data_IF_211792947776
#
_entry.id   IF_211792947776
#
_cell.length_a   1.000
_cell.length_b   1.000
_cell.length_c   1.000
_cell.angle_alpha   90.00
_cell.angle_beta   90.00
_cell.angle_gamma   90.00
#
_symmetry.space_group_name_H-M   'P 1'
#
loop_
_entity.id
_entity.type
_entity.pdbx_description
1 polymer ?
#
# COMPACT_ATOMS: atom_id res chain seq x y z
N UNK A 1 -12.84 55.84 41.34
CA UNK A 1 -11.73 55.93 40.73
C UNK A 1 -11.54 54.52 41.69
N UNK A 2 -11.01 53.44 40.79
CA UNK A 2 -10.46 52.58 41.70
C UNK A 2 -8.91 51.73 40.67
N UNK A 3 -7.79 51.91 40.89
CA UNK A 3 -6.79 51.78 40.73
C UNK A 3 -6.83 50.41 40.46
N UNK A 4 -6.38 49.59 39.36
CA UNK A 4 -6.24 48.60 38.72
C UNK A 4 -4.48 48.41 39.11
N UNK A 5 -3.88 47.59 39.47
CA UNK A 5 -2.35 46.99 39.47
C UNK A 5 -1.88 45.70 39.00
N UNK A 6 -1.47 45.88 37.73
CA UNK A 6 -0.94 44.97 36.68
C UNK A 6 0.23 44.52 37.51
N UNK A 7 0.10 42.97 37.75
CA UNK A 7 0.78 41.75 38.02
C UNK A 7 1.58 41.08 37.04
N UNK A 8 2.76 41.69 36.40
CA UNK A 8 3.25 40.53 35.70
C UNK A 8 3.96 39.51 35.96
N UNK A 9 3.55 38.17 35.59
CA UNK A 9 4.16 36.97 36.28
C UNK A 9 5.07 36.58 35.23
N UNK A 10 6.07 36.45 35.33
CA UNK A 10 7.26 36.04 34.57
C UNK A 10 7.42 34.56 34.66
N UNK A 11 6.88 33.69 33.75
CA UNK A 11 7.20 32.22 33.22
C UNK A 11 8.84 31.83 33.25
N UNK A 12 9.46 31.65 33.64
CA UNK A 12 10.67 31.09 33.24
C UNK A 12 10.78 29.78 32.46
N UNK A 13 10.73 29.42 31.19
CA UNK A 13 10.89 28.45 30.71
C UNK A 13 11.66 27.35 30.59
N UNK A 14 11.87 26.03 31.54
CA UNK A 14 13.51 25.36 31.47
C UNK A 14 13.07 24.82 30.25
N UNK A 15 14.27 24.58 29.79
CA UNK A 15 14.37 24.11 28.72
C UNK A 15 14.88 22.29 28.61
N UNK A 16 14.24 21.66 28.11
CA UNK A 16 14.25 20.54 28.40
C UNK A 16 15.34 19.82 27.49
N UNK A 17 16.64 19.61 27.70
CA UNK A 17 17.85 18.95 26.87
C UNK A 17 17.59 17.67 26.47
N UNK A 18 17.16 17.47 25.36
CA UNK A 18 16.84 15.68 24.87
C UNK A 18 18.15 14.85 24.91
N UNK A 19 18.14 13.52 25.15
CA UNK A 19 19.40 12.94 25.30
C UNK A 19 20.29 12.95 24.03
N UNK A 20 21.50 12.90 24.17
CA UNK A 20 22.56 12.98 23.22
C UNK A 20 23.24 11.69 23.05
N UNK A 21 22.45 10.91 22.83
CA UNK A 21 22.33 9.33 22.79
C UNK A 21 21.76 9.12 21.12
N UNK A 22 23.02 8.77 20.36
CA UNK A 22 22.72 7.63 18.95
C UNK A 22 22.62 6.56 19.19
N UNK A 23 21.12 6.18 19.16
CA UNK A 23 21.34 4.42 18.75
C UNK A 23 21.85 3.75 17.45
N UNK A 24 23.03 4.38 16.92
CA UNK A 24 24.06 3.38 16.32
C UNK A 24 24.97 2.15 16.64
N UNK A 25 24.20 1.65 15.95
CA UNK A 25 25.79 0.09 16.56
C UNK A 25 26.73 0.73 16.33
N UNK A 26 27.99 0.54 17.48
CA UNK A 26 29.02 0.37 17.11
C UNK A 26 29.61 -0.80 17.09
N UNK A 27 30.64 -1.16 15.63
CA UNK A 27 31.40 -1.80 15.51
C UNK A 27 32.13 -2.63 16.67
N UNK A 28 31.96 -3.78 16.71
CA UNK A 28 32.54 -4.74 18.08
C UNK A 28 34.17 -4.53 17.37
N UNK A 29 35.15 -3.81 17.42
CA UNK A 29 36.75 -3.64 17.23
C UNK A 29 37.43 -4.85 18.16
N UNK A 30 37.88 -5.87 17.61
CA UNK A 30 38.60 -7.28 17.95
C UNK A 30 39.19 -6.66 19.50
N UNK A 31 39.37 -6.96 21.03
CA UNK A 31 39.94 -6.73 22.04
C UNK A 31 40.96 -6.84 21.55
N UNK A 32 42.18 -5.70 21.32
CA UNK A 32 43.61 -6.35 21.73
C UNK A 32 43.86 -6.25 23.17
N UNK A 33 44.16 -7.38 23.66
CA UNK A 33 45.31 -8.00 24.88
C UNK A 33 46.26 -6.73 24.95
N UNK A 34 46.08 -6.22 26.32
CA UNK A 34 47.04 -4.99 26.80
C UNK A 34 48.08 -5.77 27.57
N UNK A 35 49.14 -6.05 27.47
CA UNK A 35 50.08 -6.11 28.83
C UNK A 35 50.07 -5.42 29.59
N UNK A 36 50.27 -6.42 31.28
CA UNK A 36 50.30 -4.90 31.99
C UNK A 36 51.59 -3.84 31.99
N UNK A 37 52.96 -3.41 31.48
CA UNK A 37 53.92 -2.48 31.17
C UNK A 37 53.80 -1.82 30.36
N UNK A 38 52.52 -1.85 29.50
CA UNK A 38 51.56 -0.85 28.82
C UNK A 38 52.85 -0.05 27.35
N UNK A 39 53.47 -1.55 26.75
CA UNK A 39 54.21 -1.02 25.73
C UNK A 39 53.95 -2.08 24.87
N UNK A 40 53.89 -1.33 23.57
CA UNK A 40 53.28 -1.91 22.52
C UNK A 40 54.38 -2.19 21.56
N UNK A 41 54.64 -3.69 21.94
CA UNK A 41 55.61 -4.47 20.59
C UNK A 41 55.23 -4.62 19.54
N UNK A 42 55.48 -4.69 18.59
CA UNK A 42 55.27 -5.39 17.09
C UNK A 42 55.92 -6.62 16.94
N UNK A 43 55.17 -7.41 16.54
CA UNK A 43 55.23 -9.08 16.53
C UNK A 43 56.27 -8.87 15.82
N UNK A 44 57.68 -9.84 15.76
CA UNK A 44 58.96 -9.99 14.78
C UNK A 44 58.68 -10.50 13.53
N UNK A 45 59.44 -10.14 12.45
CA UNK A 45 59.24 -10.22 11.04
C UNK A 45 60.13 -11.56 10.97
N UNK A 46 59.19 -12.45 10.77
CA UNK A 46 59.77 -13.62 10.22
C UNK A 46 60.74 -13.49 8.81
N UNK A 47 62.08 -13.31 8.63
CA UNK A 47 62.37 -13.76 7.96
C UNK A 47 62.60 -15.20 7.32
N UNK A 48 62.15 -15.94 6.29
CA UNK A 48 61.95 -16.88 6.40
C UNK A 48 61.78 -17.74 4.84
N UNK A 49 62.80 -17.30 3.96
CA UNK A 49 62.88 -18.03 2.25
C UNK A 49 61.66 -18.40 1.84
N UNK A 50 61.63 -17.45 0.68
CA UNK A 50 61.94 -18.31 -0.33
C UNK A 50 60.58 -19.78 -1.43
N UNK A 51 60.34 -19.46 -2.46
CA UNK A 51 59.31 -20.03 -3.33
C UNK A 51 58.12 -20.27 -3.08
N UNK A 52 56.80 -19.45 -2.95
CA UNK A 52 55.78 -20.13 -3.07
C UNK A 52 55.22 -19.63 -4.27
N UNK A 53 55.47 -19.86 -5.23
CA UNK A 53 54.28 -19.19 -6.07
C UNK A 53 52.75 -18.55 -6.06
N UNK A 54 52.84 -17.14 -6.28
CA UNK A 54 52.25 -16.48 -6.28
C UNK A 54 50.70 -16.77 -6.99
N UNK A 55 49.79 -17.70 -6.28
CA UNK A 55 48.36 -17.94 -6.63
C UNK A 55 48.00 -16.77 -6.49
N UNK A 56 47.27 -15.72 -7.65
CA UNK A 56 47.00 -14.73 -7.16
C UNK A 56 45.39 -14.82 -7.23
N UNK A 57 44.94 -15.38 -6.32
CA UNK A 57 43.66 -15.21 -5.61
C UNK A 57 43.73 -13.78 -5.42
N UNK A 58 42.75 -13.42 -6.77
CA UNK A 58 42.10 -11.93 -7.09
C UNK A 58 40.84 -12.74 -6.39
N UNK A 59 40.24 -11.44 -5.49
CA UNK A 59 39.39 -11.46 -4.63
C UNK A 59 38.62 -10.39 -6.07
N UNK A 60 39.07 -10.19 -7.31
CA UNK A 60 38.75 -9.25 -8.51
C UNK A 60 37.53 -9.57 -8.87
N UNK A 61 36.79 -11.10 -8.92
CA UNK A 61 35.83 -10.97 -9.61
C UNK A 61 34.69 -11.95 -8.87
N UNK A 62 34.11 -10.73 -8.72
CA UNK A 62 32.40 -11.11 -8.02
C UNK A 62 31.66 -12.15 -9.25
N UNK A 63 31.96 -13.56 -8.27
CA UNK A 63 31.01 -14.37 -9.19
C UNK A 63 29.31 -14.18 -9.33
N UNK A 64 28.95 -13.53 -8.37
CA UNK A 64 27.64 -13.39 -8.59
C UNK A 64 27.10 -12.66 -9.77
N UNK A 65 27.59 -12.49 -10.75
CA UNK A 65 27.02 -12.26 -12.13
C UNK A 65 26.84 -13.64 -13.13
N UNK A 66 27.85 -14.40 -12.54
CA UNK A 66 27.76 -16.09 -13.73
C UNK A 66 27.14 -16.78 -12.85
N UNK A 67 26.42 -16.69 -11.49
CA UNK A 67 26.09 -17.32 -11.09
C UNK A 67 23.78 -17.41 -11.19
N UNK A 68 23.59 -15.68 -11.33
CA UNK A 68 22.25 -15.46 -12.35
C UNK A 68 22.04 -16.34 -13.46
N UNK A 69 21.09 -17.21 -13.00
CA UNK A 69 20.40 -18.06 -14.40
C UNK A 69 20.01 -16.98 -15.00
N UNK A 70 19.93 -16.90 -16.54
CA UNK A 70 19.73 -16.76 -17.57
C UNK A 70 18.30 -16.35 -17.44
N UNK A 71 17.32 -17.37 -16.82
CA UNK A 71 15.98 -17.14 -17.11
C UNK A 71 15.37 -16.18 -14.95
N UNK A 72 16.17 -16.32 -14.18
CA UNK A 72 16.14 -15.20 -13.25
C UNK A 72 16.45 -13.97 -13.58
N UNK A 73 17.24 -13.43 -14.70
CA UNK A 73 17.89 -12.28 -15.27
C UNK A 73 16.34 -11.69 -16.69
N UNK A 74 15.81 -12.24 -17.09
CA UNK A 74 15.08 -12.50 -17.86
C UNK A 74 13.37 -11.98 -17.28
N UNK A 75 13.10 -12.89 -15.81
CA UNK A 75 12.35 -12.20 -15.24
C UNK A 75 12.47 -11.09 -14.50
N UNK A 76 13.75 -10.87 -14.23
CA UNK A 76 13.87 -9.50 -14.07
C UNK A 76 13.89 -8.50 -14.68
N UNK A 77 14.42 -8.20 -16.03
CA UNK A 77 14.34 -7.72 -16.96
C UNK A 77 12.76 -7.38 -17.38
N UNK A 78 11.69 -8.14 -17.24
CA UNK A 78 10.10 -8.52 -17.58
C UNK A 78 10.17 -7.33 -16.58
N UNK A 79 10.34 -7.65 -15.19
CA UNK A 79 9.72 -6.99 -14.04
C UNK A 79 9.94 -5.40 -14.22
N UNK A 80 11.22 -5.21 -14.30
CA UNK A 80 11.58 -4.06 -14.83
C UNK A 80 11.08 -2.94 -15.53
N UNK A 81 10.87 -3.90 -16.91
CA UNK A 81 9.63 -3.78 -18.15
C UNK A 81 8.38 -3.42 -17.80
N UNK A 82 7.96 -4.14 -16.98
CA UNK A 82 6.35 -3.93 -16.24
C UNK A 82 6.36 -3.13 -15.14
N UNK A 83 7.33 -2.82 -14.41
CA UNK A 83 7.53 -1.23 -13.38
C UNK A 83 7.62 -0.35 -13.91
N UNK A 84 8.51 -0.25 -15.12
CA UNK A 84 8.30 1.15 -16.10
C UNK A 84 7.35 1.45 -16.77
N UNK A 85 6.49 0.45 -17.24
CA UNK A 85 4.91 0.74 -17.69
C UNK A 85 3.91 0.97 -16.38
N UNK A 86 4.51 1.21 -15.68
CA UNK A 86 3.58 2.03 -14.35
C UNK A 86 2.92 1.01 -13.02
N UNK A 87 3.32 -0.33 -12.66
CA UNK A 87 3.42 -1.02 -11.87
C UNK A 87 3.38 -0.79 -10.72
N UNK A 88 2.38 -0.87 -9.53
CA UNK A 88 2.38 -0.42 -8.09
C UNK A 88 2.42 -1.44 -7.53
N UNK A 89 2.42 -1.68 -6.11
CA UNK A 89 1.96 -2.14 -5.32
C UNK A 89 3.09 -3.83 -5.27
N UNK A 90 4.32 -3.81 -6.11
CA UNK A 90 4.85 -5.12 -6.39
C UNK A 90 4.10 -6.31 -7.45
N UNK A 91 2.54 -5.38 -7.91
CA UNK A 91 1.73 -6.50 -9.03
C UNK A 91 1.73 -6.12 -10.32
N UNK A 92 2.18 -6.42 -11.32
CA UNK A 92 2.29 -6.05 -12.54
C UNK A 92 0.68 -6.10 -12.92
N UNK A 93 -0.51 -6.47 -12.49
CA UNK A 93 -1.52 -6.44 -12.68
C UNK A 93 -2.29 -5.39 -12.06
N UNK A 94 -1.76 -4.45 -11.21
CA UNK A 94 -1.96 -3.16 -10.36
C UNK A 94 -1.33 -1.53 -11.11
N UNK A 95 -1.92 -1.27 -12.47
CA UNK A 95 -1.39 -0.27 -13.03
C UNK A 95 -1.71 1.16 -12.35
N UNK A 96 -0.61 1.98 -11.82
CA UNK A 96 -0.64 3.49 -11.74
C UNK A 96 0.47 4.15 -10.97
N UNK A 97 0.40 5.09 -10.07
CA UNK A 97 1.67 6.00 -9.71
C UNK A 97 1.53 6.03 -8.32
N UNK A 98 3.07 5.22 -7.60
CA UNK A 98 2.88 5.42 -6.40
C UNK A 98 3.13 6.84 -5.65
N UNK A 99 2.17 7.31 -4.89
CA UNK A 99 2.04 9.07 -4.51
C UNK A 99 2.52 9.52 -3.47
N UNK A 100 3.46 8.08 -2.59
CA UNK A 100 3.67 8.45 -1.46
C UNK A 100 2.79 8.54 -0.11
N UNK A 101 3.17 9.59 1.14
CA UNK A 101 1.87 9.94 2.21
C UNK A 101 0.96 10.77 1.47
N UNK A 102 -0.06 10.87 2.07
CA UNK A 102 -0.89 11.76 1.91
C UNK A 102 -1.29 12.19 2.96
N UNK A 103 -1.11 13.11 3.21
CA UNK A 103 -0.94 14.07 4.75
C UNK A 103 -2.73 14.18 5.13
N UNK A 104 -3.14 13.78 6.37
CA UNK A 104 -4.28 13.94 7.00
C UNK A 104 -4.90 15.27 6.98
N UNK A 105 -6.23 15.66 6.64
CA UNK A 105 -6.91 16.88 6.89
C UNK A 105 -7.61 16.82 8.13
N UNK A 106 -8.14 15.57 8.74
CA UNK A 106 -8.56 15.34 10.16
C UNK A 106 -7.34 14.68 10.67
N UNK A 107 -7.72 14.61 11.89
CA UNK A 107 -6.91 13.19 13.23
C UNK A 107 -7.40 11.88 12.57
N UNK A 108 -7.29 10.72 12.56
CA UNK A 108 -7.29 9.48 12.10
C UNK A 108 -7.11 9.27 10.26
N UNK A 109 -7.70 10.37 10.05
CA UNK A 109 -7.28 10.37 8.04
C UNK A 109 -5.76 10.22 7.72
N UNK A 110 -5.66 10.15 6.44
CA UNK A 110 -4.43 9.77 5.72
C UNK A 110 -3.82 8.24 5.19
N UNK A 111 -3.03 8.22 4.42
CA UNK A 111 -2.47 6.95 3.72
C UNK A 111 -0.86 7.07 3.85
N UNK A 112 0.00 6.25 4.48
CA UNK A 112 1.47 6.49 4.05
C UNK A 112 1.80 6.18 3.43
N UNK A 113 1.72 4.93 2.55
CA UNK A 113 2.23 4.69 0.91
C UNK A 113 1.20 4.66 0.43
N UNK A 114 0.35 5.96 -0.22
CA UNK A 114 -0.62 5.34 -1.18
C UNK A 114 -0.31 5.49 -2.70
N UNK A 115 -1.06 4.46 -2.91
CA UNK A 115 -0.82 4.47 -4.51
C UNK A 115 -2.47 5.22 -5.19
N UNK A 116 -2.05 5.96 -6.61
CA UNK A 116 -2.92 5.89 -7.31
C UNK A 116 -3.59 5.12 -8.67
N UNK A 117 -4.16 4.52 -8.61
CA UNK A 117 -4.85 3.38 -9.04
C UNK A 117 -5.47 3.47 -10.25
N UNK A 118 -5.27 3.06 -11.81
CA UNK A 118 -5.88 3.42 -12.90
C UNK A 118 -5.95 2.54 -13.74
N UNK A 119 -6.10 0.85 -12.95
CA UNK A 119 -6.22 -0.37 -13.81
C UNK A 119 -5.98 -1.26 -12.75
N UNK A 120 -6.60 -2.61 -12.88
CA UNK A 120 -6.23 -3.80 -12.01
C UNK A 120 -6.81 -5.12 -12.98
N UNK A 121 -5.83 -5.88 -13.19
CA UNK A 121 -6.15 -7.17 -13.82
C UNK A 121 -6.96 -6.61 -15.38
N UNK A 122 -6.34 -5.71 -15.96
CA UNK A 122 -6.59 -5.16 -17.29
C UNK A 122 -8.06 -4.57 -17.07
N UNK A 123 -8.74 -4.24 -16.03
CA UNK A 123 -9.51 -3.36 -15.95
C UNK A 123 -9.70 -1.77 -15.64
N UNK A 124 -9.79 -0.82 -16.78
CA UNK A 124 -9.87 0.42 -16.37
C UNK A 124 -10.78 0.93 -15.04
N UNK A 125 -9.93 1.85 -14.13
CA UNK A 125 -11.24 2.57 -13.52
C UNK A 125 -11.64 3.63 -14.11
N UNK A 126 -12.30 4.44 -14.27
CA UNK A 126 -13.03 5.73 -14.88
C UNK A 126 -12.36 6.99 -13.92
N UNK A 127 -11.67 7.08 -13.12
CA UNK A 127 -10.63 7.88 -12.80
C UNK A 127 -9.77 7.27 -12.01
N UNK A 128 -8.61 7.62 -11.83
CA UNK A 128 -7.45 6.94 -11.19
C UNK A 128 -8.05 7.31 -9.88
N UNK A 129 -7.66 5.96 -8.82
CA UNK A 129 -8.02 6.23 -7.35
C UNK A 129 -7.32 5.80 -6.25
N UNK A 130 -7.05 7.04 -5.43
CA UNK A 130 -6.25 6.67 -4.41
C UNK A 130 -6.51 5.80 -3.16
N UNK A 131 -5.63 5.02 -3.05
CA UNK A 131 -5.97 3.61 -2.10
C UNK A 131 -4.73 3.43 -1.76
N UNK A 132 -4.52 2.74 -0.17
CA UNK A 132 -3.29 1.20 0.40
C UNK A 132 -3.48 0.78 -0.88
N UNK A 133 -2.11 0.01 -0.77
CA UNK A 133 -1.85 -1.47 -1.40
C UNK A 133 -2.57 -2.73 -1.19
N UNK A 134 -3.10 -2.65 -0.01
CA UNK A 134 -4.27 -3.97 0.28
C UNK A 134 -5.20 -3.72 -0.28
N UNK A 135 -5.66 -2.14 -0.28
CA UNK A 135 -7.05 -1.86 -1.09
C UNK A 135 -6.58 -2.46 -2.57
N UNK A 136 -5.88 -1.88 -2.95
CA UNK A 136 -5.31 -2.53 -4.75
C UNK A 136 -5.17 -4.26 -4.74
N UNK A 137 -4.36 -4.18 -3.89
CA UNK A 137 -4.53 -5.91 -3.87
C UNK A 137 -5.75 -6.79 -4.08
N UNK A 138 -7.02 -6.37 -2.67
CA UNK A 138 -8.06 -6.73 -2.71
C UNK A 138 -8.85 -6.61 -3.89
N UNK A 139 -8.76 -5.27 -4.29
CA UNK A 139 -9.57 -4.73 -5.90
C UNK A 139 -9.19 -5.78 -6.85
N UNK A 140 -7.93 -5.77 -6.67
CA UNK A 140 -7.28 -6.74 -8.23
C UNK A 140 -7.83 -8.39 -7.67
N UNK A 141 -7.75 -9.14 -7.02
CA UNK A 141 -8.09 -10.12 -6.49
C UNK A 141 -9.83 -10.31 -6.92
N UNK A 142 -10.66 -9.34 -6.48
CA UNK A 142 -12.05 -9.23 -6.64
C UNK A 142 -12.50 -9.26 -8.20
N UNK A 143 -11.40 -8.19 -8.91
CA UNK A 143 -11.64 -8.36 -10.62
C UNK A 143 -11.46 -8.94 -10.83
N UNK A 144 -10.07 -9.94 -10.97
CA UNK A 144 -9.68 -11.26 -11.23
C UNK A 144 -10.83 -12.08 -11.28
N UNK A 145 -10.87 -12.45 -9.87
CA UNK A 145 -11.60 -13.81 -9.60
C UNK A 145 -13.20 -14.12 -9.18
N UNK A 146 -13.58 -12.68 -9.74
CA UNK A 146 -15.28 -12.74 -9.85
C UNK A 146 -16.21 -11.53 -10.23
N UNK A 147 -15.51 -10.35 -10.48
CA UNK A 147 -16.01 -9.13 -11.35
C UNK A 147 -16.06 -9.49 -13.06
N UNK A 148 -15.17 -9.83 -13.21
CA UNK A 148 -14.56 -10.79 -15.00
C UNK A 148 -15.77 -11.61 -14.97
N UNK A 149 -15.54 -12.72 -14.05
CA UNK A 149 -16.75 -13.73 -14.40
C UNK A 149 -17.44 -13.62 -14.43
N UNK A 150 -18.41 -12.52 -13.86
CA UNK A 150 -19.82 -12.19 -13.37
C UNK A 150 -20.33 -11.82 -14.76
N UNK A 151 -19.23 -11.04 -15.45
CA UNK A 151 -19.75 -10.40 -16.65
C UNK A 151 -19.32 -10.93 -18.16
N UNK A 152 -18.88 -11.90 -18.30
CA UNK A 152 -18.42 -13.06 -18.66
C UNK A 152 -19.17 -12.59 -20.51
N UNK A 153 -20.76 -13.33 -20.29
CA UNK A 153 -21.21 -13.54 -20.36
C UNK A 153 -21.83 -12.20 -20.73
N UNK A 154 -22.14 -10.73 -20.90
CA UNK A 154 -22.40 -10.20 -21.23
C UNK A 154 -21.49 -8.99 -22.03
N UNK A 155 -20.48 -9.50 -22.78
CA UNK A 155 -19.43 -8.83 -23.66
C UNK A 155 -18.28 -8.60 -22.67
N UNK A 156 -17.81 -8.85 -21.45
CA UNK A 156 -17.06 -9.23 -20.78
C UNK A 156 -16.37 -7.65 -20.28
N UNK A 157 -15.88 -7.47 -19.08
CA UNK A 157 -15.52 -6.66 -17.91
C UNK A 157 -14.61 -5.55 -18.66
N UNK A 158 -14.52 -4.67 -19.24
CA UNK A 158 -13.90 -3.77 -19.46
C UNK A 158 -13.44 -2.39 -18.32
N UNK A 159 -14.01 -1.93 -17.93
CA UNK A 159 -14.21 -0.74 -16.86
C UNK A 159 -14.62 -0.53 -15.26
N UNK A 160 -14.70 -0.02 -14.77
CA UNK A 160 -15.34 0.04 -13.15
C UNK A 160 -15.75 1.96 -13.29
N UNK A 161 -17.18 1.91 -13.10
CA UNK A 161 -17.14 3.68 -12.31
C UNK A 161 -16.98 3.79 -11.58
N UNK A 162 -15.68 4.22 -10.93
CA UNK A 162 -15.56 4.73 -9.18
C UNK A 162 -16.06 5.78 -8.97
N UNK A 163 -17.26 5.85 -8.44
CA UNK A 163 -17.77 7.07 -7.38
C UNK A 163 -17.33 7.51 -6.06
N UNK A 164 -16.73 6.77 -5.41
CA UNK A 164 -15.26 7.57 -4.61
C UNK A 164 -14.23 6.61 -4.41
N UNK A 165 -13.30 7.12 -3.40
CA UNK A 165 -11.99 6.96 -3.26
C UNK A 165 -11.73 7.36 -1.92
N UNK A 166 -10.30 7.74 -1.91
CA UNK A 166 -9.33 8.47 -0.55
C UNK A 166 -10.44 9.51 -0.69
N UNK A 167 -10.77 10.12 0.59
CA UNK A 167 -11.89 11.23 1.13
C UNK A 167 -11.69 11.42 2.35
N UNK A 168 -11.02 12.27 2.97
CA UNK A 168 -10.95 12.58 4.62
C UNK A 168 -12.40 13.32 5.01
N UNK A 169 -12.61 12.20 6.00
CA UNK A 169 -13.96 12.71 6.23
C UNK A 169 -15.09 11.44 7.29
N UNK A 170 -15.83 11.68 8.25
CA UNK A 170 -16.19 10.77 9.02
C UNK A 170 -17.70 10.19 7.96
N UNK A 171 -17.93 9.08 9.06
CA UNK A 171 -18.97 8.24 8.22
C UNK A 171 -20.14 9.10 7.73
N UNK A 172 -20.55 8.70 7.12
CA UNK A 172 -21.98 8.95 6.21
C UNK A 172 -22.10 10.98 6.84
N UNK A 173 -20.60 11.37 6.53
CA UNK A 173 -20.38 13.20 7.21
C UNK A 173 -21.28 13.81 8.43
N UNK A 174 -21.20 12.54 9.17
CA UNK A 174 -21.82 12.88 10.93
C UNK A 174 -20.57 14.03 11.27
N UNK A 175 -20.81 14.91 12.39
CA UNK A 175 -19.73 15.39 13.19
C UNK A 175 -19.19 14.84 14.34
N UNK A 176 -17.74 14.57 14.48
CA UNK A 176 -17.49 13.45 15.73
C UNK A 176 -17.61 12.42 15.22
N UNK A 177 -18.39 12.05 14.09
CA UNK A 177 -18.15 10.58 14.05
C UNK A 177 -16.56 9.89 13.74
N UNK A 178 -16.59 8.74 13.76
CA UNK A 178 -15.44 7.72 13.45
C UNK A 178 -15.47 8.31 11.90
N UNK A 179 -13.75 8.06 11.59
CA UNK A 179 -13.13 8.40 10.42
C UNK A 179 -13.65 6.93 9.12
N UNK A 180 -14.47 7.25 8.22
CA UNK A 180 -14.56 6.43 6.99
C UNK A 180 -13.38 5.30 6.70
N UNK A 181 -13.62 4.41 6.12
CA UNK A 181 -12.69 3.70 5.21
C UNK A 181 -12.06 4.85 4.39
N UNK A 182 -12.63 5.52 3.56
CA UNK A 182 -12.36 6.17 2.54
C UNK A 182 -11.19 7.32 3.20
N UNK A 183 -11.30 7.26 4.07
CA UNK A 183 -10.28 8.78 4.53
C UNK A 183 -9.05 8.32 5.23
N UNK A 184 -9.04 6.72 5.11
CA UNK A 184 -7.65 6.07 5.28
C UNK A 184 -6.87 5.17 3.97
N UNK A 185 -7.71 5.70 2.74
CA UNK A 185 -7.69 5.09 2.08
C UNK A 185 -7.62 3.51 1.80
N UNK A 186 -8.97 2.91 2.43
CA UNK A 186 -8.98 1.69 2.50
C UNK A 186 -9.92 1.15 2.01
N UNK A 187 -10.93 2.18 1.28
CA UNK A 187 -12.08 2.21 0.27
C UNK A 187 -12.23 2.40 -0.76
N UNK A 188 -12.84 1.88 -1.48
CA UNK A 188 -13.60 2.36 -2.75
C UNK A 188 -15.18 1.84 -3.26
N UNK A 189 -15.74 2.67 -3.69
CA UNK A 189 -16.88 2.78 -4.51
C UNK A 189 -16.95 2.67 -5.76
N UNK A 190 -17.72 1.59 -6.03
CA UNK A 190 -18.43 1.29 -7.82
C UNK A 190 -19.51 1.14 -8.09
N UNK A 191 -20.09 2.25 -8.57
CA UNK A 191 -21.39 2.72 -9.02
C UNK A 191 -21.84 1.98 -10.73
N UNK A 192 -20.98 1.38 -11.57
CA UNK A 192 -21.13 0.75 -12.57
C UNK A 192 -19.99 0.01 -13.06
N UNK A 193 -20.28 -0.96 -14.05
CA UNK A 193 -19.80 -2.16 -14.92
C UNK A 193 -19.69 -1.56 -15.91
N UNK A 194 -18.32 -0.98 -16.63
CA UNK A 194 -18.47 -0.94 -18.28
C UNK A 194 -18.31 -2.28 -18.84
N UNK A 195 -18.66 -2.60 -19.98
CA UNK A 195 -18.48 -3.66 -20.78
C UNK A 195 -17.76 -3.72 -22.25
N UNK A 196 -17.32 -4.73 -22.66
CA UNK A 196 -16.57 -4.62 -24.04
C UNK A 196 -17.28 -4.08 -25.00
N UNK A 197 -17.91 -3.90 -25.31
CA UNK A 197 -19.26 -3.24 -25.97
C UNK A 197 -19.39 -1.87 -26.07
N UNK A 198 -19.17 -1.40 -24.88
CA UNK A 198 -19.13 -0.11 -24.41
C UNK A 198 -20.83 0.14 -23.41
N UNK A 199 -21.20 -1.14 -23.47
CA UNK A 199 -22.43 -0.60 -22.41
C UNK A 199 -21.91 -0.73 -21.10
N UNK A 200 -23.05 -0.13 -20.73
CA UNK A 200 -22.94 0.30 -19.11
C UNK A 200 -23.78 -0.36 -18.31
N UNK A 201 -23.73 -1.32 -16.95
CA UNK A 201 -24.19 -1.97 -16.11
C UNK A 201 -24.19 -1.11 -14.87
N UNK A 202 -25.27 -0.41 -15.05
CA UNK A 202 -25.46 0.64 -13.43
C UNK A 202 -25.45 0.19 -11.86
N UNK A 203 -25.17 0.28 -10.97
CA UNK A 203 -25.71 -0.86 -9.77
C UNK A 203 -27.15 -0.25 -9.37
N UNK A 204 -27.34 1.23 -9.54
CA UNK A 204 -28.89 1.81 -9.20
C UNK A 204 -30.09 0.99 -9.86
N UNK A 205 -29.74 0.95 -11.10
CA UNK A 205 -30.93 0.60 -12.40
C UNK A 205 -30.71 -0.58 -12.56
N UNK A 206 -29.60 -1.58 -12.08
CA UNK A 206 -29.35 -3.01 -12.68
C UNK A 206 -29.74 -3.70 -11.66
N UNK A 207 -29.45 -3.90 -10.04
CA UNK A 207 -29.69 -4.41 -8.60
C UNK A 207 -31.22 -4.90 -8.81
N UNK A 208 -31.97 -4.58 -9.32
CA UNK A 208 -33.54 -5.39 -9.61
C UNK A 208 -33.60 -5.97 -10.71
N UNK A 209 -32.54 -5.35 -12.01
CA UNK A 209 -33.34 -5.34 -13.70
C UNK A 209 -33.32 -6.82 -14.01
N UNK A 210 -34.16 -7.68 -14.23
CA UNK A 210 -33.89 -8.80 -14.61
C UNK A 210 -32.85 -9.27 -15.51
N UNK A 211 -32.30 -8.34 -16.62
CA UNK A 211 -31.27 -8.74 -17.34
C UNK A 211 -29.82 -8.65 -16.43
N UNK A 212 -29.85 -7.79 -15.41
CA UNK A 212 -28.54 -7.24 -14.84
C UNK A 212 -28.31 -8.36 -13.32
N UNK A 213 -29.59 -8.02 -12.45
CA UNK A 213 -29.61 -8.32 -11.09
C UNK A 213 -28.66 -10.03 -11.07
N UNK A 214 -28.32 -10.82 -11.73
CA UNK A 214 -27.23 -12.39 -11.72
C UNK A 214 -26.13 -11.33 -11.32
N UNK A 215 -25.40 -10.56 -12.82
CA UNK A 215 -24.34 -10.38 -12.43
C UNK A 215 -24.15 -9.90 -11.52
N UNK A 216 -24.67 -8.64 -11.48
CA UNK A 216 -24.36 -7.67 -10.16
C UNK A 216 -24.40 -8.12 -8.70
N UNK A 217 -24.91 -9.61 -8.53
CA UNK A 217 -25.22 -10.19 -7.11
C UNK A 217 -24.07 -10.80 -7.19
N UNK A 218 -24.15 -11.52 -8.14
CA UNK A 218 -22.59 -12.42 -8.15
C UNK A 218 -21.42 -11.67 -8.08
N UNK A 219 -21.17 -10.40 -8.47
CA UNK A 219 -20.35 -9.44 -8.33
C UNK A 219 -19.66 -8.75 -6.76
N UNK A 220 -20.91 -8.50 -6.20
CA UNK A 220 -21.53 -8.04 -4.60
C UNK A 220 -20.81 -9.19 -3.66
N UNK A 221 -21.30 -10.46 -3.92
CA UNK A 221 -21.09 -11.79 -3.06
C UNK A 221 -19.58 -12.14 -3.36
N UNK A 222 -19.19 -11.81 -4.43
CA UNK A 222 -17.71 -12.42 -4.40
C UNK A 222 -16.53 -11.21 -4.37
N UNK A 223 -17.46 -10.27 -3.21
CA UNK A 223 -16.28 -8.88 -2.86
C UNK A 223 -15.80 -9.39 -1.38
N UNK A 224 -16.81 -10.51 -0.65
CA UNK A 224 -16.78 -10.35 0.35
C UNK A 224 -15.59 -11.42 0.20
N UNK A 225 -14.78 -11.46 1.19
CA UNK A 225 -13.86 -12.39 1.63
C UNK A 225 -12.35 -11.59 1.12
N UNK A 226 -12.43 -11.19 -0.52
CA UNK A 226 -11.31 -9.96 -0.66
C UNK A 226 -11.51 -8.93 0.23
N UNK A 227 -12.50 -8.62 0.40
CA UNK A 227 -12.77 -7.12 1.70
C UNK A 227 -13.06 -7.59 2.65
N UNK A 228 -13.25 -6.56 3.51
CA UNK A 228 -13.49 -6.98 5.16
C UNK A 228 -14.86 -6.10 4.79
N UNK A 229 -15.47 -5.25 4.38
CA UNK A 229 -17.14 -4.65 4.47
C UNK A 229 -17.46 -4.40 3.02
N UNK A 230 -18.04 -5.08 2.35
CA UNK A 230 -19.31 -5.10 1.44
C UNK A 230 -20.48 -4.82 1.44
N UNK A 231 -20.92 -3.47 1.24
CA UNK A 231 -22.05 -2.77 1.40
C UNK A 231 -22.69 -2.63 -0.32
N UNK A 232 -23.92 -2.86 -0.11
CA UNK A 232 -24.53 -3.04 -1.88
C UNK A 232 -26.07 -2.15 -1.52
N UNK A 233 -27.25 -2.54 -2.59
CA UNK A 233 -28.10 -1.88 -2.39
C UNK A 233 -28.95 -2.22 -1.48
N UNK A 234 -28.81 -3.57 -1.05
CA UNK A 234 -29.70 -4.09 0.32
C UNK A 234 -28.91 -3.76 1.34
N UNK A 235 -28.25 -3.18 1.78
CA UNK A 235 -27.59 -2.81 3.28
C UNK A 235 -28.08 -1.94 3.62
N UNK A 236 -28.24 -0.15 3.33
CA UNK A 236 -29.12 0.65 4.06
C UNK A 236 -29.54 1.72 2.89
N UNK A 237 -29.84 2.80 2.88
CA UNK A 237 -30.16 4.05 2.25
C UNK A 237 -28.80 5.12 1.37
N UNK A 238 -27.82 4.37 2.00
CA UNK A 238 -26.43 5.75 1.70
C UNK A 238 -26.13 4.67 0.81
N UNK A 239 -25.90 3.01 0.16
CA UNK A 239 -25.30 2.58 -0.43
C UNK A 239 -26.42 1.80 -1.68
N UNK A 240 -27.36 2.61 -2.24
CA UNK A 240 -28.39 2.33 -3.16
C UNK A 240 -28.03 2.16 -4.38
N UNK A 241 -26.92 3.14 -5.00
CA UNK A 241 -26.08 3.47 -6.05
C UNK A 241 -24.70 2.56 -6.34
N UNK A 242 -24.33 2.01 -5.36
CA UNK A 242 -22.69 1.72 -5.56
C UNK A 242 -23.10 0.68 -4.30
N UNK A 243 -21.40 -0.48 -4.73
CA UNK A 243 -20.99 -0.83 -3.62
C UNK A 243 -19.67 -0.04 -3.02
N UNK A 244 -19.66 0.09 -1.94
CA UNK A 244 -18.39 -0.15 -1.00
C UNK A 244 -18.04 -1.04 -0.54
N UNK A 245 -16.42 -1.22 -0.96
CA UNK A 245 -15.82 -2.05 -0.76
C UNK A 245 -14.63 -1.37 -0.20
N UNK A 246 -14.33 -2.11 1.34
CA UNK A 246 -13.46 -1.59 2.20
C UNK A 246 -12.33 -3.05 2.65
N UNK A 247 -11.36 -2.92 3.50
CA UNK A 247 -10.38 -3.82 3.57
C UNK A 247 -10.40 -3.27 5.18
N UNK A 248 -11.59 -2.78 6.00
CA UNK A 248 -11.08 -3.16 7.39
C UNK A 248 -11.31 -4.75 7.72
N UNK A 249 -10.94 -5.20 8.92
CA UNK A 249 -10.91 -6.30 8.85
C UNK A 249 -11.50 -6.41 10.57
N UNK A 250 -12.91 -7.09 10.96
CA UNK A 250 -13.51 -7.77 11.83
C UNK A 250 -13.02 -9.36 12.63
N UNK A 251 -13.41 -9.45 13.97
CA UNK A 251 -12.41 -10.85 14.23
C UNK A 251 -13.91 -11.85 13.96
N UNK A 252 -15.27 -11.30 13.70
CA UNK A 252 -15.70 -12.46 12.72
C UNK A 252 -16.07 -12.49 11.50
N UNK A 253 -14.96 -11.86 10.90
CA UNK A 253 -14.58 -12.32 9.71
C UNK A 253 -15.59 -10.98 8.61
N UNK A 254 -15.41 -10.89 7.52
CA UNK A 254 -16.25 -9.96 6.53
C UNK A 254 -17.66 -9.82 6.38
N UNK A 255 -17.83 -8.62 6.85
CA UNK A 255 -19.25 -7.74 6.86
C UNK A 255 -19.84 -7.50 5.46
N UNK A 256 -20.78 -7.95 5.10
CA UNK A 256 -21.11 -8.41 3.83
C UNK A 256 -22.87 -8.32 3.72
N UNK A 257 -23.59 -6.94 2.96
CA UNK A 257 -24.63 -6.61 2.72
C UNK A 257 -25.41 -6.04 1.75
#
# INVERSE_FOLDING_TARGET
>A
MIRLALICLLLSGAAFAGPDTSLRPIQRSKAVALNPSGTITPPPRSEAGETASRRDNGIGSSLRPFLRSRKLEKKAKARRALLAKGAVCGDISIQGKAIGRVKPKLKGCGVEDAVRVQSVAGVRLSRAAVMDCVTAKSLKTWVEGTAKPAFAKKGGLRGLRVAAHYACRTRNNKPGGKISEHGRGRAIDISAFQLSDGAEVSVLKGWTAASNKKALRRAHKGACGPFGTVLGPNADRFHKDHFHLDTARYRSGSYCR
#
